data_IF_582847705684
#
_entry.id   IF_582847705684
#
_cell.length_a   1.000
_cell.length_b   1.000
_cell.length_c   1.000
_cell.angle_alpha   90.00
_cell.angle_beta   90.00
_cell.angle_gamma   90.00
#
_symmetry.space_group_name_H-M   'P 1'
#
loop_
_entity.id
_entity.type
_entity.pdbx_description
1 polymer ?
#
# COMPACT_ATOMS: atom_id res chain seq x y z
N UNK A 1 -18.59 -11.29 -69.26
CA UNK A 1 -18.89 -9.39 -68.71
C UNK A 1 -18.56 -9.64 -67.22
N UNK A 2 -17.40 -9.62 -66.66
CA UNK A 2 -16.82 -9.18 -65.44
C UNK A 2 -17.30 -7.80 -64.70
N UNK A 3 -18.05 -7.68 -63.87
CA UNK A 3 -18.57 -6.40 -63.21
C UNK A 3 -17.34 -6.62 -61.87
N UNK A 4 -16.31 -5.71 -61.97
CA UNK A 4 -15.38 -5.78 -60.11
C UNK A 4 -16.22 -4.75 -59.24
N UNK A 5 -16.46 -5.78 -58.28
CA UNK A 5 -17.08 -5.28 -57.14
C UNK A 5 -16.05 -4.19 -56.04
N UNK A 6 -16.72 -3.15 -55.83
CA UNK A 6 -15.65 -2.26 -55.16
C UNK A 6 -15.09 -3.02 -53.64
N UNK A 7 -13.82 -2.60 -53.15
CA UNK A 7 -13.65 -2.25 -51.87
C UNK A 7 -15.04 -1.93 -50.75
N UNK A 8 -14.94 -3.07 -49.75
CA UNK A 8 -15.51 -2.43 -48.58
C UNK A 8 -14.35 -2.80 -47.20
N UNK A 9 -13.87 -2.10 -47.42
CA UNK A 9 -12.22 -1.67 -46.15
C UNK A 9 -12.82 -1.24 -45.20
N UNK A 10 -13.80 -1.81 -44.41
CA UNK A 10 -14.63 -2.15 -42.96
C UNK A 10 -14.68 -3.17 -42.13
N UNK A 11 -13.92 -4.37 -41.95
CA UNK A 11 -13.81 -5.37 -41.22
C UNK A 11 -12.81 -6.12 -40.23
N UNK A 12 -12.20 -5.03 -39.81
CA UNK A 12 -11.04 -5.41 -39.00
C UNK A 12 -11.46 -3.64 -38.00
N UNK A 13 -12.25 -3.92 -37.11
CA UNK A 13 -12.02 -3.11 -35.68
C UNK A 13 -13.70 -3.91 -34.70
N UNK A 14 -13.99 -5.51 -35.10
CA UNK A 14 -14.98 -6.05 -34.18
C UNK A 14 -14.22 -6.90 -33.24
N UNK A 15 -13.13 -7.50 -32.60
CA UNK A 15 -12.79 -8.31 -31.36
C UNK A 15 -11.75 -7.50 -30.60
N UNK A 16 -12.28 -6.68 -29.88
CA UNK A 16 -11.77 -6.39 -28.32
C UNK A 16 -13.09 -5.63 -27.67
N UNK A 17 -14.66 -6.13 -27.47
CA UNK A 17 -15.37 -5.84 -26.36
C UNK A 17 -16.09 -6.88 -25.96
N UNK A 18 -15.71 -7.75 -25.55
CA UNK A 18 -16.17 -8.91 -24.35
C UNK A 18 -15.18 -9.23 -23.84
N UNK A 19 -15.61 -8.23 -22.29
CA UNK A 19 -14.57 -8.73 -20.95
C UNK A 19 -14.20 -7.90 -20.43
N UNK A 20 -14.73 -6.65 -20.37
CA UNK A 20 -14.67 -5.72 -19.22
C UNK A 20 -15.95 -5.71 -18.27
N UNK A 21 -16.23 -6.44 -17.37
CA UNK A 21 -16.93 -6.41 -16.31
C UNK A 21 -16.69 -5.35 -15.77
N UNK A 22 -17.79 -4.15 -15.70
CA UNK A 22 -17.22 -2.95 -15.14
C UNK A 22 -16.74 -3.30 -13.59
N UNK A 23 -15.78 -2.43 -13.09
CA UNK A 23 -15.41 -2.87 -12.20
C UNK A 23 -16.48 -2.46 -11.46
N UNK A 24 -16.79 -2.93 -10.37
CA UNK A 24 -17.87 -2.54 -8.86
C UNK A 24 -18.00 -1.25 -9.05
N UNK A 25 -18.71 -0.46 -9.16
CA UNK A 25 -19.06 0.64 -8.30
C UNK A 25 -18.18 1.46 -7.44
N UNK A 26 -17.30 2.61 -7.80
CA UNK A 26 -16.60 3.44 -6.70
C UNK A 26 -16.87 2.54 -5.12
N UNK A 27 -16.02 2.25 -4.83
CA UNK A 27 -15.44 1.42 -3.65
C UNK A 27 -15.53 2.66 -2.74
N UNK A 28 -16.86 3.36 -2.22
CA UNK A 28 -17.40 4.14 -0.92
C UNK A 28 -16.41 4.48 0.51
N UNK A 29 -15.53 4.10 -0.29
CA UNK A 29 -13.88 4.89 1.03
C UNK A 29 -14.77 6.02 1.11
N UNK A 30 -15.24 5.98 2.49
CA UNK A 30 -15.55 7.42 2.80
C UNK A 30 -13.65 8.40 2.88
N UNK A 31 -13.80 9.75 1.98
CA UNK A 31 -12.83 10.49 1.79
C UNK A 31 -11.73 10.61 2.99
N UNK A 32 -12.33 9.95 4.30
CA UNK A 32 -11.65 10.43 5.34
C UNK A 32 -10.75 9.40 6.28
N UNK A 33 -11.10 7.80 5.21
CA UNK A 33 -10.42 6.93 5.90
C UNK A 33 -8.81 6.52 5.11
N UNK A 34 -8.37 8.03 4.20
CA UNK A 34 -6.59 8.32 3.94
C UNK A 34 -6.62 8.89 5.15
N UNK A 35 -6.51 8.59 6.60
CA UNK A 35 -5.86 9.15 7.31
C UNK A 35 -4.54 9.29 7.22
N UNK A 36 -4.05 10.66 7.50
CA UNK A 36 -3.07 11.50 7.19
C UNK A 36 -1.87 10.61 7.57
N UNK A 37 -1.29 9.60 6.67
CA UNK A 37 0.15 8.92 7.00
C UNK A 37 0.69 10.11 7.74
N UNK A 38 1.45 9.22 8.70
CA UNK A 38 2.17 9.88 9.82
C UNK A 38 3.43 9.45 9.59
N UNK A 39 4.46 9.67 9.87
CA UNK A 39 5.60 9.50 10.27
C UNK A 39 6.23 10.03 11.53
N UNK A 40 6.40 9.05 12.53
CA UNK A 40 6.84 9.53 14.41
C UNK A 40 7.93 9.59 14.47
N UNK A 41 8.56 8.70 13.65
CA UNK A 41 10.17 8.75 14.22
C UNK A 41 10.81 8.02 14.95
N UNK A 42 11.55 7.88 15.85
CA UNK A 42 11.55 7.39 16.97
C UNK A 42 10.87 7.77 17.71
N UNK A 43 10.07 5.80 18.54
CA UNK A 43 9.39 6.36 19.58
C UNK A 43 9.70 4.94 20.89
N UNK A 44 10.04 5.34 21.85
CA UNK A 44 10.67 4.62 22.88
C UNK A 44 8.89 3.53 23.06
N UNK A 45 7.77 4.08 22.99
CA UNK A 45 6.63 3.14 22.94
C UNK A 45 5.44 4.33 22.37
N UNK A 46 4.52 3.36 21.71
CA UNK A 46 3.49 3.83 21.01
C UNK A 46 1.97 3.06 21.69
N UNK A 47 1.22 3.21 21.45
CA UNK A 47 -0.31 2.88 22.53
C UNK A 47 -0.78 2.02 21.37
N UNK A 48 -1.14 0.97 21.57
CA UNK A 48 -1.36 0.02 21.14
C UNK A 48 -0.33 -0.69 20.07
N UNK A 49 0.65 -0.78 20.19
CA UNK A 49 2.12 -1.37 20.04
C UNK A 49 2.74 -2.06 21.33
N UNK A 50 3.27 -3.37 21.06
CA UNK A 50 4.09 -4.13 21.46
C UNK A 50 4.95 -4.48 21.38
N UNK A 51 5.69 -3.34 21.72
CA UNK A 51 7.22 -2.72 21.80
C UNK A 51 8.32 -3.86 22.89
N UNK A 52 7.63 -4.86 23.92
CA UNK A 52 8.17 -5.51 24.52
C UNK A 52 8.89 -6.78 24.76
N UNK A 53 8.60 -6.94 23.67
CA UNK A 53 8.97 -8.24 22.97
C UNK A 53 9.78 -8.45 21.81
N UNK A 54 10.49 -6.83 21.64
CA UNK A 54 11.60 -6.29 20.70
C UNK A 54 12.99 -6.37 21.65
N UNK A 55 14.11 -7.17 20.72
CA UNK A 55 15.44 -6.76 21.27
C UNK A 55 16.62 -6.45 20.35
N UNK A 56 16.95 -5.21 20.37
CA UNK A 56 17.51 -4.67 19.12
C UNK A 56 16.75 -3.32 18.64
N UNK A 57 17.36 -2.89 17.27
CA UNK A 57 16.57 -2.25 16.45
C UNK A 57 15.05 -2.94 16.02
N UNK A 58 13.99 -1.69 15.92
CA UNK A 58 13.20 -2.32 14.92
C UNK A 58 12.50 -1.04 14.22
N UNK A 59 11.49 -1.70 13.27
CA UNK A 59 10.29 -0.39 12.79
C UNK A 59 9.40 -0.80 13.10
N UNK A 60 8.26 -0.42 13.22
CA UNK A 60 6.58 -0.70 13.70
C UNK A 60 6.17 0.26 12.86
N UNK A 61 4.70 -0.51 12.43
CA UNK A 61 3.76 0.65 11.59
C UNK A 61 2.37 0.07 12.20
N UNK A 62 1.12 1.32 12.18
CA UNK A 62 -0.08 0.48 12.14
C UNK A 62 -0.96 0.65 10.91
N UNK A 63 -1.53 -0.04 10.85
CA UNK A 63 -2.36 -0.59 9.40
C UNK A 63 -3.61 0.38 9.36
N UNK A 64 -4.38 0.19 8.45
CA UNK A 64 -5.95 0.52 8.44
C UNK A 64 -7.06 -0.44 9.11
N UNK A 65 -6.37 -1.37 9.43
CA UNK A 65 -6.97 -2.25 10.45
C UNK A 65 -6.98 -1.79 11.57
N UNK A 66 -6.23 -0.80 12.33
CA UNK A 66 -5.61 -0.53 13.50
C UNK A 66 -4.70 -1.50 14.13
N UNK A 67 -4.30 -2.25 13.22
CA UNK A 67 -3.03 -3.35 13.99
C UNK A 67 -1.89 -2.79 13.71
N UNK A 68 -1.05 -2.91 15.21
CA UNK A 68 -0.05 -2.47 15.00
C UNK A 68 1.07 -3.84 14.66
N UNK A 69 2.24 -3.71 13.94
CA UNK A 69 3.45 -4.80 13.16
C UNK A 69 4.57 -4.00 14.08
N UNK A 70 5.32 -4.94 14.82
CA UNK A 70 6.90 -4.85 14.70
C UNK A 70 7.70 -5.23 13.97
N UNK A 71 9.04 -4.95 13.27
CA UNK A 71 9.30 -5.70 12.50
C UNK A 71 11.09 -5.58 13.09
N UNK A 72 12.14 -6.28 12.98
CA UNK A 72 13.46 -5.97 13.87
C UNK A 72 14.15 -5.93 12.36
N UNK A 73 15.21 -4.78 12.65
CA UNK A 73 15.85 -4.29 12.18
C UNK A 73 17.22 -4.31 12.00
N UNK A 74 18.65 -4.57 11.62
CA UNK A 74 20.19 -5.10 11.95
C UNK A 74 20.20 -3.41 12.77
N UNK A 75 20.14 -2.41 12.27
CA UNK A 75 20.52 -0.92 12.64
C UNK A 75 19.49 0.10 12.71
N UNK A 76 19.82 1.32 13.55
CA UNK A 76 18.73 2.43 13.77
C UNK A 76 18.79 3.14 12.28
N UNK A 77 19.60 3.04 11.01
CA UNK A 77 19.93 3.23 9.93
C UNK A 77 18.40 2.57 8.83
N UNK A 78 18.77 1.32 9.22
CA UNK A 78 17.83 0.28 8.27
C UNK A 78 16.26 0.58 9.11
N UNK A 79 16.33 0.62 10.36
CA UNK A 79 14.88 1.13 11.03
C UNK A 79 14.00 2.25 10.62
N UNK A 80 15.06 3.42 10.61
CA UNK A 80 14.14 4.54 10.53
C UNK A 80 14.13 4.71 8.80
N UNK A 81 14.81 3.89 7.93
CA UNK A 81 13.98 4.35 6.18
C UNK A 81 13.01 2.87 6.21
N UNK A 82 13.45 1.85 6.73
CA UNK A 82 12.23 0.81 6.40
C UNK A 82 10.89 1.31 7.17
N UNK A 83 10.91 1.79 8.37
CA UNK A 83 9.55 2.89 8.83
C UNK A 83 8.92 3.78 7.69
N UNK A 84 9.93 4.74 7.08
CA UNK A 84 9.72 5.56 6.05
C UNK A 84 8.86 4.89 4.79
N UNK A 85 9.94 3.75 4.52
CA UNK A 85 9.91 3.05 3.15
C UNK A 85 7.97 2.43 3.15
N UNK A 86 7.46 1.56 3.79
CA UNK A 86 6.64 1.40 4.87
C UNK A 86 5.48 2.51 4.74
N UNK A 87 5.53 3.00 5.14
CA UNK A 87 4.79 4.19 5.21
C UNK A 87 4.39 4.57 3.70
N UNK A 88 5.46 5.04 2.64
CA UNK A 88 5.39 5.94 1.67
C UNK A 88 4.56 4.69 0.82
N UNK A 89 5.07 3.20 0.78
CA UNK A 89 4.69 2.79 -0.01
C UNK A 89 3.64 1.55 -0.12
N UNK A 90 3.06 1.42 0.81
CA UNK A 90 1.89 0.70 1.41
C UNK A 90 0.56 1.35 1.33
N UNK A 91 -0.52 0.77 0.91
CA UNK A 91 -1.69 1.75 0.86
C UNK A 91 -2.60 1.43 2.26
N UNK A 92 -2.16 0.55 2.44
CA UNK A 92 -2.62 -0.07 4.01
C UNK A 92 -2.10 0.62 5.08
N UNK A 93 -0.88 0.91 5.31
CA UNK A 93 -0.11 1.84 6.45
C UNK A 93 -0.35 3.30 6.53
N UNK A 94 -0.87 3.43 8.03
CA UNK A 94 -1.54 4.66 8.53
C UNK A 94 -0.56 5.42 9.26
N UNK A 95 0.26 4.95 9.69
CA UNK A 95 1.18 5.39 10.81
C UNK A 95 2.65 4.00 11.10
N UNK A 96 3.52 5.34 10.80
CA UNK A 96 4.75 4.25 11.13
C UNK A 96 5.79 4.94 12.00
N UNK A 97 6.90 4.44 12.58
CA UNK A 97 8.05 4.79 13.46
C UNK A 97 9.29 3.70 13.79
N UNK A 98 10.35 3.94 14.28
CA UNK A 98 11.07 3.13 14.96
C UNK A 98 11.30 2.97 16.15
N UNK A 99 12.45 2.41 17.15
CA UNK A 99 12.56 2.55 18.00
C UNK A 99 13.79 1.64 18.53
N UNK A 100 13.92 0.85 19.82
CA UNK A 100 15.26 -0.03 19.98
C UNK A 100 14.85 -0.81 21.45
N UNK A 101 14.87 -1.71 21.67
CA UNK A 101 14.35 -2.96 22.42
C UNK A 101 15.56 -3.13 23.37
N UNK A 102 15.32 -2.95 24.93
CA UNK A 102 16.46 -3.68 25.73
C UNK A 102 16.42 -4.94 26.62
N UNK A 103 14.95 -5.77 26.01
CA UNK A 103 14.81 -7.22 27.13
C UNK A 103 14.89 -7.91 26.47
#
# INVERSE_FOLDING_TARGET
>A
MKRFSIFSVWSILAVILMGAAPLPAQLDVPPDLWARKEYKGYQEEEPGCDFQFMRGWFFWYIDSALICYTVPASNEIEADRRAQEVLEHSFSVIISGYGFGTF
#
